data_IF_785715069636
#
_entry.id   IF_785715069636
#
_cell.length_a   1.000
_cell.length_b   1.000
_cell.length_c   1.000
_cell.angle_alpha   90.00
_cell.angle_beta   90.00
_cell.angle_gamma   90.00
#
_symmetry.space_group_name_H-M   'P 1'
#
loop_
_entity.id
_entity.type
_entity.pdbx_description
1 polymer ?
#
# COMPACT_ATOMS: atom_id res chain seq x y z
N UNK A 1 25.74 25.78 57.98
CA UNK A 1 25.58 27.52 58.37
C UNK A 1 24.66 27.33 56.89
N UNK A 2 23.63 28.32 57.49
CA UNK A 2 22.32 28.81 57.20
C UNK A 2 22.78 29.88 56.63
N UNK A 3 22.64 29.97 54.97
CA UNK A 3 22.42 31.60 54.49
C UNK A 3 21.15 31.97 54.32
N UNK A 4 20.86 32.96 55.91
CA UNK A 4 19.88 33.70 55.99
C UNK A 4 19.89 34.95 55.43
N UNK A 5 20.15 35.07 54.18
CA UNK A 5 19.39 36.31 53.46
C UNK A 5 18.75 36.38 52.52
N UNK A 6 17.52 36.72 52.05
CA UNK A 6 17.13 37.66 51.38
C UNK A 6 16.31 38.74 51.31
N UNK A 7 15.73 39.94 51.17
CA UNK A 7 14.81 40.86 50.93
C UNK A 7 13.61 40.14 50.13
N UNK A 8 12.22 40.09 51.06
CA UNK A 8 11.26 39.41 50.48
C UNK A 8 10.79 40.26 49.01
N UNK A 9 11.53 41.49 49.31
CA UNK A 9 10.44 42.32 47.87
C UNK A 9 11.50 41.68 46.60
N UNK A 10 12.65 41.31 46.89
CA UNK A 10 13.64 41.18 45.78
C UNK A 10 13.26 39.43 44.86
N UNK A 11 12.90 38.59 45.69
CA UNK A 11 12.67 37.43 45.05
C UNK A 11 11.64 36.97 44.16
N UNK A 12 10.65 38.02 43.72
CA UNK A 12 9.68 37.60 43.14
C UNK A 12 10.28 38.31 41.25
N UNK A 13 10.87 39.50 41.56
CA UNK A 13 11.75 39.35 40.48
C UNK A 13 12.58 38.44 39.78
N UNK A 14 13.56 37.63 40.91
CA UNK A 14 14.18 36.24 40.51
C UNK A 14 13.47 35.34 40.11
N UNK A 15 12.43 35.03 40.78
CA UNK A 15 11.52 33.99 40.34
C UNK A 15 10.79 34.31 38.73
N UNK A 16 10.23 35.77 38.17
CA UNK A 16 9.89 35.97 37.16
C UNK A 16 10.98 36.34 35.79
N UNK A 17 12.33 36.41 36.45
CA UNK A 17 13.67 36.69 35.69
C UNK A 17 13.73 35.10 34.65
N UNK A 18 13.91 33.89 35.64
CA UNK A 18 14.20 32.69 35.87
C UNK A 18 12.88 32.06 34.95
N UNK A 19 12.05 32.40 34.88
CA UNK A 19 10.43 31.44 34.32
C UNK A 19 10.74 32.11 32.68
N UNK A 20 10.84 33.26 32.65
CA UNK A 20 11.04 33.97 31.14
C UNK A 20 11.99 33.18 30.26
N UNK A 21 13.46 32.85 31.11
CA UNK A 21 14.43 32.55 30.84
C UNK A 21 14.32 30.68 30.18
N UNK A 22 13.74 29.92 31.00
CA UNK A 22 13.45 29.05 30.97
C UNK A 22 11.88 28.76 29.74
N UNK A 23 10.99 29.75 30.05
CA UNK A 23 10.05 29.64 28.48
C UNK A 23 10.58 30.08 27.45
N UNK A 24 11.60 31.02 26.99
CA UNK A 24 12.28 31.39 25.62
C UNK A 24 12.79 30.20 25.30
N UNK A 25 13.74 29.55 26.61
CA UNK A 25 14.81 28.37 25.74
C UNK A 25 14.04 27.10 25.36
N UNK A 26 13.13 27.19 26.11
CA UNK A 26 11.99 25.88 25.90
C UNK A 26 11.16 26.19 24.43
N UNK A 27 10.95 27.72 24.01
CA UNK A 27 10.53 27.87 22.66
C UNK A 27 11.30 27.46 21.44
N UNK A 28 13.23 28.04 22.16
CA UNK A 28 14.34 27.77 21.09
C UNK A 28 14.27 25.95 21.34
N UNK A 29 13.97 25.61 22.44
CA UNK A 29 14.31 24.07 22.00
C UNK A 29 13.07 23.70 21.06
N UNK A 30 12.18 24.16 21.19
CA UNK A 30 10.64 23.64 20.26
C UNK A 30 11.09 23.90 18.41
N UNK A 31 11.56 25.26 18.25
CA UNK A 31 12.05 25.71 17.15
C UNK A 31 13.27 25.31 16.60
N UNK A 32 14.01 24.77 17.31
CA UNK A 32 15.59 24.13 17.36
C UNK A 32 15.18 22.92 16.76
N UNK A 33 14.46 22.09 17.20
CA UNK A 33 14.27 20.66 17.08
C UNK A 33 13.41 19.66 16.46
N UNK A 34 11.89 20.64 17.12
CA UNK A 34 10.96 20.41 15.95
C UNK A 34 11.02 21.20 13.91
N UNK A 35 12.33 22.16 14.26
CA UNK A 35 12.31 22.88 13.03
C UNK A 35 11.65 22.94 12.00
N UNK A 36 10.13 24.09 12.32
CA UNK A 36 8.81 24.05 11.78
C UNK A 36 9.20 24.48 10.06
N UNK A 37 10.33 25.45 10.01
CA UNK A 37 11.02 25.84 9.35
C UNK A 37 11.76 25.17 8.13
N UNK A 38 12.03 24.05 8.86
CA UNK A 38 12.72 22.67 7.01
C UNK A 38 11.54 22.41 6.84
N UNK A 39 11.52 23.54 5.10
CA UNK A 39 10.71 23.10 4.08
C UNK A 39 9.54 22.76 4.41
N UNK A 40 8.54 23.72 4.06
CA UNK A 40 7.12 23.29 3.67
C UNK A 40 7.46 22.25 2.16
N UNK A 41 6.93 21.17 2.86
CA UNK A 41 7.00 19.69 1.83
C UNK A 41 6.73 19.88 0.02
N UNK A 42 7.96 19.93 -0.66
CA UNK A 42 7.59 19.28 -2.11
C UNK A 42 6.29 18.30 -2.25
N UNK A 43 6.94 17.53 -1.38
CA UNK A 43 5.84 16.92 -1.24
C UNK A 43 4.40 16.16 -1.39
N UNK A 44 3.84 17.73 -1.08
CA UNK A 44 2.59 17.60 -1.39
C UNK A 44 2.04 17.18 -2.73
N UNK A 45 2.81 17.47 -3.40
CA UNK A 45 2.09 16.98 -5.04
C UNK A 45 2.24 15.42 -5.44
N UNK A 46 3.51 14.54 -4.89
CA UNK A 46 3.84 13.78 -4.63
C UNK A 46 2.93 12.99 -4.42
N UNK A 47 2.42 13.38 -3.08
CA UNK A 47 1.49 12.65 -2.15
C UNK A 47 0.00 12.51 -3.19
N UNK A 48 -0.32 13.46 -4.14
CA UNK A 48 -1.46 13.39 -4.43
C UNK A 48 -1.88 12.86 -5.84
N UNK A 49 -0.22 12.21 -6.46
CA UNK A 49 -0.27 11.61 -7.63
C UNK A 49 -0.19 10.00 -7.09
N UNK A 50 0.45 9.73 -5.86
CA UNK A 50 0.35 8.50 -5.01
C UNK A 50 -0.60 8.29 -4.84
N UNK A 51 -1.51 9.08 -4.34
CA UNK A 51 -2.75 8.64 -4.06
C UNK A 51 -3.64 7.99 -4.89
N UNK A 52 -3.90 8.85 -6.06
CA UNK A 52 -4.58 8.50 -7.48
C UNK A 52 -4.01 7.71 -7.99
N UNK A 53 -3.18 7.44 -8.18
CA UNK A 53 -1.96 5.99 -8.66
C UNK A 53 -2.78 4.90 -7.77
N UNK A 54 -2.22 4.80 -6.56
CA UNK A 54 -2.41 3.48 -5.86
C UNK A 54 -3.88 3.56 -5.73
N UNK A 55 -4.91 4.06 -5.96
CA UNK A 55 -6.16 4.16 -6.45
C UNK A 55 -6.83 3.36 -7.37
N UNK A 56 -6.71 3.76 -8.54
CA UNK A 56 -6.73 3.14 -9.96
C UNK A 56 -6.11 2.19 -10.24
N UNK A 57 -4.83 1.88 -9.03
CA UNK A 57 -4.67 0.66 -9.63
C UNK A 57 -4.96 -0.70 -8.71
N UNK A 58 -5.51 -0.47 -7.73
CA UNK A 58 -6.22 -0.99 -6.92
C UNK A 58 -7.58 -1.78 -6.10
N UNK A 59 -7.70 -2.93 -6.11
CA UNK A 59 -9.53 -3.29 -5.68
C UNK A 59 -8.98 -3.79 -4.26
N UNK A 60 -10.49 -3.38 -3.47
CA UNK A 60 -10.77 -4.14 -2.79
C UNK A 60 -11.19 -5.29 -2.96
N UNK A 61 -9.95 -6.57 -2.29
CA UNK A 61 -10.02 -8.15 -2.37
C UNK A 61 -10.20 -8.71 -0.80
N UNK A 62 -11.32 -9.48 -1.01
CA UNK A 62 -11.96 -10.28 0.43
C UNK A 62 -10.90 -11.40 0.42
N UNK A 63 -11.05 -11.72 1.40
CA UNK A 63 -10.05 -13.42 1.85
C UNK A 63 -10.35 -13.67 2.57
N UNK A 64 -10.71 -15.44 2.36
CA UNK A 64 -11.05 -15.94 3.73
C UNK A 64 -10.19 -17.02 3.84
N UNK A 65 -10.00 -17.38 5.10
CA UNK A 65 -9.28 -18.89 5.28
C UNK A 65 -9.85 -19.88 5.56
N UNK A 66 -9.90 -20.87 4.83
CA UNK A 66 -10.25 -22.05 4.96
C UNK A 66 -9.56 -23.50 5.55
N UNK A 67 -9.87 -24.28 6.94
CA UNK A 67 -9.07 -24.88 6.93
C UNK A 67 -9.34 -26.36 7.14
N UNK A 68 -9.07 -27.33 6.53
CA UNK A 68 -9.91 -29.08 6.38
C UNK A 68 -10.24 -29.93 7.84
N UNK A 69 -10.82 -30.22 8.64
CA UNK A 69 -10.58 -30.61 10.06
C UNK A 69 -10.17 -32.15 10.03
N UNK A 70 -10.80 -32.36 8.58
CA UNK A 70 -10.33 -34.35 8.41
C UNK A 70 -8.88 -35.43 8.22
N UNK A 71 -9.29 -36.57 7.66
CA UNK A 71 -8.11 -37.17 6.68
C UNK A 71 -8.60 -36.77 5.27
N UNK A 72 -9.43 -36.48 5.14
CA UNK A 72 -9.96 -35.62 3.55
C UNK A 72 -9.38 -34.34 3.40
N UNK A 73 -8.59 -34.07 2.16
CA UNK A 73 -8.07 -32.94 1.48
C UNK A 73 -9.04 -31.99 0.63
N UNK A 74 -10.24 -32.15 1.03
CA UNK A 74 -11.60 -30.71 0.51
C UNK A 74 -12.52 -30.78 1.14
N UNK A 75 -12.89 -29.91 1.12
CA UNK A 75 -14.46 -29.20 1.49
C UNK A 75 -15.45 -28.86 0.50
N UNK A 76 -16.57 -28.42 0.34
CA UNK A 76 -17.70 -27.68 -0.29
C UNK A 76 -17.56 -26.28 -0.30
N UNK A 77 -17.86 -25.96 -1.57
CA UNK A 77 -17.53 -24.38 -1.97
C UNK A 77 -19.32 -23.83 -1.82
N UNK A 78 -20.27 -24.79 -1.28
CA UNK A 78 -21.22 -24.63 -1.25
C UNK A 78 -21.80 -23.67 0.23
N UNK A 79 -21.70 -22.41 -0.11
CA UNK A 79 -22.03 -21.99 1.17
C UNK A 79 -21.32 -20.01 1.23
N UNK A 80 -20.79 -20.07 0.28
CA UNK A 80 -19.29 -19.06 -0.21
C UNK A 80 -20.15 -17.97 -0.55
N UNK A 81 -21.17 -18.04 -1.22
CA UNK A 81 -22.15 -17.24 -1.98
C UNK A 81 -22.69 -15.61 -1.35
N UNK A 82 -22.08 -15.86 0.66
CA UNK A 82 -21.98 -14.48 0.55
C UNK A 82 -20.68 -13.92 0.42
N UNK A 83 -20.04 -14.46 0.38
CA UNK A 83 -18.66 -13.36 -0.17
C UNK A 83 -18.80 -12.90 -1.37
N UNK A 84 -19.30 -13.51 -2.28
CA UNK A 84 -18.77 -12.99 -3.67
C UNK A 84 -19.18 -14.19 -4.61
N UNK A 85 -19.21 -14.00 -5.74
CA UNK A 85 -19.27 -15.14 -7.19
C UNK A 85 -18.26 -15.35 -7.87
N UNK A 86 -17.09 -14.56 -7.56
CA UNK A 86 -15.87 -14.66 -8.27
C UNK A 86 -14.75 -14.88 -7.15
N UNK A 87 -13.95 -15.97 -7.07
CA UNK A 87 -12.88 -16.39 -6.37
C UNK A 87 -11.73 -17.49 -6.89
N UNK A 88 -10.97 -16.80 -6.79
CA UNK A 88 -10.08 -17.98 -6.29
C UNK A 88 -9.60 -18.31 -5.42
N UNK A 89 -9.15 -20.29 -5.18
CA UNK A 89 -9.09 -20.63 -4.51
C UNK A 89 -6.96 -21.18 -4.52
N UNK A 90 -6.60 -20.40 -3.22
CA UNK A 90 -5.05 -20.75 -3.23
C UNK A 90 -4.75 -21.75 -1.80
N UNK A 91 -4.20 -22.93 -2.08
CA UNK A 91 -3.82 -24.32 -0.76
C UNK A 91 -2.14 -23.65 -0.72
N UNK A 92 -2.84 -23.43 0.40
CA UNK A 92 -1.29 -23.17 1.08
C UNK A 92 -0.23 -24.56 0.81
N UNK A 93 1.34 -24.03 0.63
CA UNK A 93 2.46 -25.16 0.06
C UNK A 93 2.77 -25.67 1.30
N UNK A 94 2.91 -25.16 2.86
CA UNK A 94 2.99 -25.74 3.77
C UNK A 94 2.02 -26.54 4.80
N UNK A 95 1.21 -26.03 4.50
CA UNK A 95 -0.41 -26.55 5.40
C UNK A 95 -1.21 -26.95 4.33
N UNK A 96 -1.23 -28.07 3.66
CA UNK A 96 -2.30 -28.68 1.97
C UNK A 96 -3.73 -28.80 3.52
N UNK A 97 -3.74 -28.31 4.09
CA UNK A 97 -5.06 -28.57 4.96
C UNK A 97 -5.39 -27.02 4.53
N UNK A 98 -4.71 -25.89 4.25
CA UNK A 98 -5.01 -24.77 4.55
C UNK A 98 -5.33 -23.99 3.02
N UNK A 99 -6.19 -23.46 3.02
CA UNK A 99 -6.77 -22.68 1.87
C UNK A 99 -7.07 -21.39 2.56
N UNK A 100 -6.88 -20.28 0.97
CA UNK A 100 -7.35 -19.19 1.01
C UNK A 100 -7.72 -18.81 -0.26
N UNK A 101 -9.49 -18.62 -0.08
CA UNK A 101 -10.24 -17.80 -1.04
C UNK A 101 -9.94 -16.32 -0.81
N UNK A 102 -9.73 -15.93 -2.19
CA UNK A 102 -9.48 -14.34 -2.28
C UNK A 102 -10.65 -14.44 -3.47
N UNK A 103 -11.51 -12.81 -3.00
CA UNK A 103 -12.91 -12.50 -3.69
C UNK A 103 -12.77 -11.17 -4.45
N UNK A 104 -12.86 -11.14 -5.74
CA UNK A 104 -13.12 -10.06 -6.30
C UNK A 104 -13.33 -9.95 -8.07
N UNK A 105 -14.03 -9.12 -8.21
CA UNK A 105 -14.37 -9.20 -9.93
C UNK A 105 -13.57 -9.30 -10.96
N UNK A 106 -12.57 -9.48 -10.53
CA UNK A 106 -11.31 -8.86 -11.87
C UNK A 106 -10.49 -10.32 -11.85
N UNK A 107 -11.19 -11.32 -10.79
CA UNK A 107 -10.67 -13.32 -10.94
C UNK A 107 -11.58 -13.88 -12.11
N UNK A 108 -10.79 -14.59 -12.80
CA UNK A 108 -11.71 -15.48 -13.61
C UNK A 108 -11.97 -16.90 -12.83
N UNK A 109 -13.78 -16.26 -12.70
CA UNK A 109 -14.43 -17.55 -12.56
C UNK A 109 -14.46 -19.08 -13.05
N UNK A 110 -14.06 -19.30 -14.38
CA UNK A 110 -13.77 -19.97 -15.50
C UNK A 110 -12.09 -21.24 -14.94
N UNK A 111 -11.53 -20.60 -14.44
CA UNK A 111 -10.12 -20.94 -14.14
C UNK A 111 -10.14 -21.73 -12.35
N UNK A 112 -11.28 -21.46 -11.70
CA UNK A 112 -11.36 -22.13 -10.37
C UNK A 112 -11.19 -23.31 -11.03
N UNK A 113 -10.00 -24.23 -10.04
CA UNK A 113 -9.49 -25.30 -10.25
C UNK A 113 -10.50 -25.56 -8.59
N UNK A 114 -12.17 -26.36 -8.92
CA UNK A 114 -12.60 -26.41 -8.36
C UNK A 114 -12.48 -27.90 -7.98
N UNK A 115 -11.41 -27.83 -6.93
CA UNK A 115 -11.24 -29.44 -6.04
C UNK A 115 -12.69 -30.14 -6.23
N UNK A 116 -12.64 -31.16 -7.17
CA UNK A 116 -13.91 -31.96 -7.15
C UNK A 116 -14.01 -32.82 -6.20
N UNK A 117 -14.58 -32.88 -5.00
CA UNK A 117 -14.85 -33.93 -3.90
C UNK A 117 -15.10 -34.63 -4.51
N UNK A 118 -15.07 -35.88 -5.28
CA UNK A 118 -16.29 -36.71 -5.54
C UNK A 118 -16.18 -38.02 -4.18
N UNK A 119 -16.80 -37.95 -3.77
CA UNK A 119 -17.50 -38.63 -2.49
C UNK A 119 -17.30 -38.90 -1.21
N UNK A 120 -17.28 -37.95 -0.65
CA UNK A 120 -16.55 -37.75 0.58
C UNK A 120 -18.22 -36.90 1.56
N UNK A 121 -18.71 -37.99 2.06
CA UNK A 121 -20.07 -37.37 2.99
C UNK A 121 -19.61 -36.51 4.42
N UNK A 122 -18.48 -36.37 4.82
CA UNK A 122 -18.34 -35.70 6.00
C UNK A 122 -17.40 -34.36 5.51
N UNK A 123 -17.66 -33.50 4.99
CA UNK A 123 -17.09 -31.95 4.79
C UNK A 123 -17.06 -31.47 5.84
N UNK A 124 -16.15 -32.09 6.53
CA UNK A 124 -15.74 -31.08 8.28
C UNK A 124 -14.47 -30.21 7.81
N UNK A 125 -15.02 -28.62 7.56
CA UNK A 125 -14.13 -27.70 7.74
C UNK A 125 -14.21 -26.57 9.05
N UNK A 126 -13.35 -25.54 9.12
CA UNK A 126 -13.74 -24.76 10.06
C UNK A 126 -13.11 -23.43 8.37
N UNK A 127 -13.79 -22.20 8.82
CA UNK A 127 -14.01 -20.70 8.32
C UNK A 127 -13.09 -19.86 9.45
N UNK A 128 -12.09 -19.34 8.80
CA UNK A 128 -11.22 -18.35 9.65
C UNK A 128 -12.32 -16.80 9.18
N UNK A 129 -11.27 -15.71 9.42
CA UNK A 129 -11.70 -14.76 9.21
C UNK A 129 -11.84 -13.96 8.25
N UNK A 130 -13.39 -13.52 7.50
CA UNK A 130 -13.24 -12.87 6.30
C UNK A 130 -12.74 -11.52 6.23
N UNK A 131 -11.89 -10.67 5.58
CA UNK A 131 -11.39 -9.83 5.79
C UNK A 131 -10.85 -9.18 4.51
N UNK A 132 -11.19 -7.65 4.26
CA UNK A 132 -11.32 -7.43 2.98
C UNK A 132 -9.87 -6.40 3.03
N UNK A 133 -8.70 -6.16 1.94
CA UNK A 133 -7.91 -5.61 1.60
C UNK A 133 -7.89 -4.95 0.14
N UNK A 134 -7.07 -3.71 0.43
CA UNK A 134 -6.99 -3.21 -0.97
C UNK A 134 -5.47 -3.10 -1.54
N UNK A 135 -5.21 -3.78 -2.69
CA UNK A 135 -4.41 -4.64 -2.96
C UNK A 135 -4.06 -3.80 -4.29
N UNK A 136 -3.20 -4.02 -4.92
CA UNK A 136 -2.81 -3.61 -6.76
C UNK A 136 -3.02 -4.98 -7.33
N UNK A 137 -3.81 -4.71 -8.44
CA UNK A 137 -4.15 -5.54 -9.50
C UNK A 137 -3.38 -5.12 -10.42
N UNK A 138 -2.62 -6.62 -11.03
CA UNK A 138 -1.49 -6.69 -11.90
C UNK A 138 -2.45 -6.60 -13.64
N UNK A 139 -3.74 -6.75 -13.59
CA UNK A 139 -4.27 -6.50 -14.89
C UNK A 139 -5.05 -5.17 -15.14
N UNK A 140 -5.28 -4.46 -13.89
CA UNK A 140 -5.28 -3.07 -14.13
C UNK A 140 -4.07 -2.25 -14.05
N UNK A 141 -3.02 -2.71 -13.42
CA UNK A 141 -1.56 -1.74 -13.86
C UNK A 141 -1.86 -1.95 -15.75
N UNK A 142 -1.67 -3.04 -16.30
CA UNK A 142 -1.39 -3.26 -18.11
C UNK A 142 -2.70 -2.23 -17.87
N UNK A 143 -3.61 -2.16 -17.85
CA UNK A 143 -5.18 -0.99 -18.71
C UNK A 143 -4.32 0.19 -18.45
N UNK A 144 -4.14 0.62 -16.70
CA UNK A 144 -3.29 1.64 -16.32
C UNK A 144 -2.61 1.90 -17.63
N UNK A 145 -1.63 1.32 -17.82
CA UNK A 145 0.13 1.88 -18.68
C UNK A 145 -0.33 1.67 -20.12
N UNK A 146 -1.58 1.53 -20.40
CA UNK A 146 -2.07 1.22 -21.93
C UNK A 146 -2.86 2.64 -21.86
N UNK A 147 -3.43 2.94 -20.74
CA UNK A 147 -4.21 4.32 -20.91
C UNK A 147 -3.13 5.94 -20.87
N UNK A 148 -2.16 5.17 -19.88
CA UNK A 148 -1.01 6.62 -19.52
C UNK A 148 -0.32 6.69 -21.42
N UNK A 149 0.01 5.90 -22.11
CA UNK A 149 0.44 5.94 -23.12
C UNK A 149 -0.75 6.20 -24.49
N UNK A 150 -2.07 5.90 -24.78
CA UNK A 150 -3.03 6.36 -25.31
C UNK A 150 -3.28 7.65 -25.17
N UNK A 151 -3.53 8.38 -23.84
CA UNK A 151 -4.07 9.57 -23.62
C UNK A 151 -3.54 9.81 -22.05
N UNK A 152 -2.14 9.99 -22.06
CA UNK A 152 -1.64 10.79 -21.03
C UNK A 152 -2.01 12.06 -20.14
N UNK A 153 -2.66 13.01 -21.23
CA UNK A 153 -3.10 14.10 -20.55
C UNK A 153 -4.69 14.59 -19.91
N UNK A 154 -5.52 13.42 -20.73
CA UNK A 154 -6.71 12.85 -19.51
C UNK A 154 -6.28 11.96 -18.78
N UNK A 155 -5.69 11.58 -18.62
CA UNK A 155 -5.07 10.28 -17.34
C UNK A 155 -4.76 11.28 -16.13
N UNK A 156 -3.81 11.83 -16.82
CA UNK A 156 -3.28 12.93 -15.40
C UNK A 156 -4.24 13.83 -14.94
N UNK A 157 -4.70 14.13 -15.64
CA UNK A 157 -6.09 15.51 -15.09
C UNK A 157 -6.97 14.45 -14.48
N UNK A 158 -7.58 13.44 -14.68
CA UNK A 158 -8.06 12.72 -13.81
C UNK A 158 -7.89 12.64 -12.75
N UNK A 159 -6.34 11.84 -12.78
CA UNK A 159 -6.07 11.40 -11.36
C UNK A 159 -5.22 13.03 -10.53
N UNK A 160 -5.22 14.02 -10.88
CA UNK A 160 -5.30 15.02 -10.26
C UNK A 160 -3.41 14.97 -10.50
N UNK A 161 -2.36 14.69 -10.75
CA UNK A 161 -0.93 14.36 -10.86
C UNK A 161 -1.01 15.90 -11.54
N UNK A 162 0.63 16.05 -11.49
CA UNK A 162 1.08 16.56 -11.87
C UNK A 162 2.28 15.78 -13.12
N UNK A 163 3.11 16.19 -14.21
CA UNK A 163 3.94 15.54 -14.82
C UNK A 163 4.72 14.16 -14.30
N UNK A 164 3.92 12.67 -14.29
CA UNK A 164 4.30 12.07 -13.49
C UNK A 164 5.05 10.58 -14.43
N UNK A 165 5.65 9.87 -13.91
CA UNK A 165 5.85 8.53 -14.48
C UNK A 165 6.22 7.73 -13.24
N UNK A 166 5.67 6.23 -13.44
CA UNK A 166 6.15 4.61 -12.48
C UNK A 166 6.47 3.55 -13.25
N UNK A 167 7.03 2.90 -12.46
CA UNK A 167 7.88 1.94 -12.66
C UNK A 167 7.50 0.43 -11.33
N UNK A 168 7.50 -0.60 -11.24
CA UNK A 168 7.59 -1.65 -10.41
C UNK A 168 8.42 -2.20 -10.46
N UNK A 169 9.57 -2.38 -9.51
CA UNK A 169 10.90 -2.97 -9.13
C UNK A 169 10.74 -4.10 -8.17
N UNK A 170 11.56 -4.99 -8.54
CA UNK A 170 11.79 -6.54 -7.20
C UNK A 170 12.03 -5.74 -6.05
N UNK A 171 11.97 -6.08 -4.83
CA UNK A 171 12.99 -5.70 -3.78
C UNK A 171 14.30 -5.79 -3.33
N UNK A 172 14.91 -6.06 -4.89
CA UNK A 172 15.94 -5.66 -4.55
C UNK A 172 16.38 -4.73 -5.85
N UNK A 173 15.53 -3.92 -6.20
CA UNK A 173 15.15 -3.00 -7.04
C UNK A 173 15.57 -2.88 -8.61
N UNK A 174 15.35 -4.08 -8.91
CA UNK A 174 15.36 -4.74 -10.25
C UNK A 174 14.00 -4.26 -10.76
N UNK A 175 13.91 -4.13 -12.15
CA UNK A 175 13.42 -3.89 -13.30
C UNK A 175 12.36 -5.23 -13.14
N UNK A 176 10.67 -5.34 -12.56
CA UNK A 176 10.46 -6.40 -12.93
C UNK A 176 9.66 -6.64 -14.56
N UNK A 177 10.32 -7.48 -15.07
CA UNK A 177 8.79 -8.37 -16.28
C UNK A 177 8.63 -9.24 -16.30
N UNK A 178 7.02 -8.99 -16.04
CA UNK A 178 5.85 -9.68 -15.73
C UNK A 178 5.74 -10.17 -17.40
N UNK A 179 5.55 -11.68 -17.07
CA UNK A 179 5.07 -12.46 -18.28
C UNK A 179 5.53 -12.36 -19.79
N UNK A 180 7.22 -12.69 -19.87
CA UNK A 180 7.74 -12.85 -21.24
C UNK A 180 7.60 -11.58 -21.91
N UNK A 181 7.11 -10.53 -22.12
CA UNK A 181 7.22 -9.39 -22.50
C UNK A 181 8.33 -8.68 -22.15
N UNK A 182 9.57 -8.43 -22.79
CA UNK A 182 10.25 -7.56 -22.55
C UNK A 182 10.32 -6.05 -21.79
N UNK A 183 8.87 -5.60 -21.71
CA UNK A 183 8.42 -4.31 -21.44
C UNK A 183 8.36 -4.72 -20.04
N UNK A 184 9.14 -3.70 -19.41
CA UNK A 184 8.79 -3.74 -17.92
C UNK A 184 7.18 -3.32 -17.44
N UNK A 185 7.11 -3.47 -16.03
CA UNK A 185 5.44 -3.24 -15.77
C UNK A 185 5.90 -1.31 -15.24
N UNK A 186 5.24 -0.47 -16.11
CA UNK A 186 5.64 0.75 -15.42
C UNK A 186 5.41 1.71 -17.03
N UNK A 187 5.78 2.99 -16.75
CA UNK A 187 6.15 3.98 -18.21
C UNK A 187 7.28 4.77 -17.31
N UNK A 188 8.04 5.31 -18.38
CA UNK A 188 9.10 6.24 -18.44
C UNK A 188 8.88 7.45 -19.21
N UNK A 189 8.90 8.33 -18.47
CA UNK A 189 8.86 9.96 -19.53
C UNK A 189 9.71 10.65 -19.19
N UNK A 190 10.54 11.02 -20.00
CA UNK A 190 11.71 11.62 -19.75
C UNK A 190 10.83 13.25 -19.09
N UNK A 191 11.30 13.71 -17.89
CA UNK A 191 11.29 15.40 -17.46
C UNK A 191 11.73 15.83 -18.64
N UNK A 192 11.13 17.43 -18.47
CA UNK A 192 11.69 18.37 -19.23
C UNK A 192 13.06 19.05 -18.64
N UNK A 193 13.80 19.27 -19.76
CA UNK A 193 15.13 20.04 -19.16
C UNK A 193 15.13 21.18 -18.54
N UNK A 194 15.72 20.62 -17.28
CA UNK A 194 15.64 21.97 -15.46
C UNK A 194 14.53 21.58 -14.85
N UNK A 195 13.86 20.95 -14.94
CA UNK A 195 12.64 20.29 -14.26
C UNK A 195 13.24 19.76 -13.24
N UNK A 196 12.62 20.06 -11.62
CA UNK A 196 12.62 19.56 -10.23
C UNK A 196 11.71 17.77 -10.52
N UNK A 197 12.82 17.20 -9.99
CA UNK A 197 11.96 15.64 -10.15
C UNK A 197 12.11 15.12 -8.96
N UNK A 198 10.94 14.71 -7.95
CA UNK A 198 10.75 14.31 -7.27
C UNK A 198 10.43 13.01 -7.09
N UNK A 199 11.08 12.01 -6.57
CA UNK A 199 10.76 10.21 -6.56
C UNK A 199 10.73 9.96 -5.30
N UNK A 200 9.34 8.94 -4.64
CA UNK A 200 8.99 8.27 -3.54
C UNK A 200 9.14 6.29 -4.58
N UNK A 201 9.89 5.43 -3.46
CA UNK A 201 9.33 4.21 -3.06
C UNK A 201 8.42 4.00 -2.25
N UNK A 202 7.29 2.85 -2.60
CA UNK A 202 6.17 2.49 -1.79
C UNK A 202 6.74 0.83 -1.77
N UNK A 203 6.85 0.25 -0.60
CA UNK A 203 6.45 -1.05 -0.21
C UNK A 203 4.60 -1.71 -0.71
N UNK A 204 4.15 -2.37 -2.31
CA UNK A 204 3.10 -2.88 -2.59
C UNK A 204 3.27 -3.94 -2.71
N UNK A 205 1.46 -4.73 -2.65
CA UNK A 205 1.31 -6.18 -2.89
C UNK A 205 0.22 -5.89 -4.49
N UNK A 206 0.90 -6.77 -5.39
CA UNK A 206 0.38 -7.22 -6.08
C UNK A 206 -0.52 -8.27 -6.27
N UNK A 207 -1.32 -8.27 -6.86
CA UNK A 207 -2.42 -9.85 -7.18
C UNK A 207 -2.21 -10.03 -8.48
N UNK A 208 -2.52 -11.25 -8.80
CA UNK A 208 -3.03 -11.35 -10.65
C UNK A 208 -4.46 -12.04 -10.73
N UNK A 209 -4.92 -12.28 -11.57
CA UNK A 209 -6.12 -13.02 -11.88
C UNK A 209 -5.83 -14.30 -11.65
N UNK A 210 -4.96 -15.07 -10.99
CA UNK A 210 -4.32 -16.04 -11.19
C UNK A 210 -4.18 -16.47 -9.49
N UNK A 211 -4.64 -15.42 -8.70
CA UNK A 211 -4.45 -15.09 -7.38
C UNK A 211 -3.00 -15.45 -6.62
N UNK A 212 -1.58 -14.96 -7.14
CA UNK A 212 -0.85 -14.91 -7.04
C UNK A 212 -0.18 -13.71 -6.83
N UNK A 213 0.32 -13.50 -5.35
CA UNK A 213 0.38 -12.40 -4.94
C UNK A 213 1.87 -12.15 -4.90
N UNK A 214 2.61 -10.69 -5.04
CA UNK A 214 3.77 -10.02 -5.48
C UNK A 214 3.84 -9.40 -4.70
N UNK A 215 5.33 -9.30 -3.70
CA UNK A 215 5.85 -8.48 -3.60
C UNK A 215 6.85 -7.31 -3.79
N UNK A 216 6.37 -5.78 -4.39
CA UNK A 216 7.21 -4.90 -5.49
C UNK A 216 7.74 -3.82 -4.56
N UNK A 217 8.08 -2.68 -5.41
CA UNK A 217 8.44 -1.82 -4.87
C UNK A 217 7.91 -0.84 -6.27
N UNK A 218 6.48 -0.12 -5.95
CA UNK A 218 5.80 1.06 -6.74
C UNK A 218 6.93 2.65 -6.48
N UNK A 219 7.81 2.57 -7.48
CA UNK A 219 8.92 3.94 -7.36
C UNK A 219 7.91 4.84 -8.50
N UNK A 220 7.77 5.87 -7.93
CA UNK A 220 6.82 6.76 -8.88
C UNK A 220 7.84 8.58 -8.94
N UNK A 221 7.97 8.84 -9.96
CA UNK A 221 8.75 9.88 -10.47
C UNK A 221 7.66 11.50 -10.82
N UNK A 222 8.16 12.78 -10.16
CA UNK A 222 6.62 13.42 -10.34
C UNK A 222 7.98 14.82 -10.45
N UNK A 223 7.16 15.51 -11.73
CA UNK A 223 8.07 16.71 -12.05
C UNK A 223 7.03 17.83 -12.37
N UNK A 224 7.40 19.18 -12.31
CA UNK A 224 6.92 20.37 -12.84
C UNK A 224 8.05 20.90 -13.67
#
# INVERSE_FOLDING_TARGET
MVFKFFNKKGQGHVEMIISLVLFVGFLFFVFVFANPLTKADDGVSIGVTQEGLVDELSYSVGKLSVIVNTTSDCYDSEGFGGYGSSFVEVKDVVNLRRYTLYFGSFFNPSKVNVISCSDLEDYNFSLGPYNEEKIIVYEEVERFVNEYESDYFDLRDYIGAEDFSFNFLDLDRNQINFLDDSRGLGVEREPREGSVVISRDINVRMIDKDARIYEVILNIRVWE
#
